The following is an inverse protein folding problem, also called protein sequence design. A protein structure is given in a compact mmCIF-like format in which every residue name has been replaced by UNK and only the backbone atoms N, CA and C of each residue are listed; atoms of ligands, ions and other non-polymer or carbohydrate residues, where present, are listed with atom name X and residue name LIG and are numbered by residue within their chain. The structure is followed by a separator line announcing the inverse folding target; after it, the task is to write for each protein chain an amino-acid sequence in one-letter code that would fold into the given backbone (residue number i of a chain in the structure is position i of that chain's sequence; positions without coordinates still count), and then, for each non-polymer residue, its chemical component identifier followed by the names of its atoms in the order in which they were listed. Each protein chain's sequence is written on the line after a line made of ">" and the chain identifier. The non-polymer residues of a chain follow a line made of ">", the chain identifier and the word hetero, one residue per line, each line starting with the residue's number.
data_IF_960612520949
#
_entry.id   IF_960612520949
#
_cell.length_a   1.000
_cell.length_b   1.000
_cell.length_c   1.000
_cell.angle_alpha   90.00
_cell.angle_beta   90.00
_cell.angle_gamma   90.00
#
_symmetry.space_group_name_H-M   'P 1'
#
loop_
_entity.id
_entity.type
_entity.pdbx_description
1 polymer ?
#
# COMPACT_ATOMS: atom_id res chain seq x y z
N UNK A 1 8.14 -0.85 -13.24
CA UNK A 1 7.36 -0.80 -12.11
C UNK A 1 6.13 0.73 -12.43
N UNK A 2 7.08 1.44 -13.07
CA UNK A 2 5.89 2.88 -13.41
C UNK A 2 4.99 2.36 -14.97
N UNK A 3 5.46 1.25 -15.45
CA UNK A 3 4.63 0.68 -16.52
C UNK A 3 3.32 -0.07 -15.98
N UNK A 4 3.09 -0.21 -15.36
CA UNK A 4 1.57 -0.90 -14.80
C UNK A 4 0.68 0.38 -14.50
N UNK A 5 1.58 1.14 -13.60
CA UNK A 5 0.20 2.22 -13.30
C UNK A 5 -0.23 3.40 -14.21
N UNK A 6 0.79 3.36 -14.96
CA UNK A 6 0.47 4.30 -16.49
C UNK A 6 -0.75 3.75 -16.80
N UNK A 7 -1.11 2.70 -16.75
CA UNK A 7 -2.24 1.67 -18.29
C UNK A 7 -3.37 1.58 -17.76
N UNK A 8 -3.76 1.83 -16.21
CA UNK A 8 -4.59 1.42 -15.42
C UNK A 8 -5.43 2.86 -14.81
N UNK A 9 -4.14 3.37 -14.01
CA UNK A 9 -5.23 4.72 -13.49
C UNK A 9 -5.05 5.73 -14.59
N UNK A 10 -6.29 6.56 -14.60
CA UNK A 10 -6.33 8.11 -15.15
C UNK A 10 -5.65 8.70 -14.61
N UNK A 11 -5.01 9.96 -15.75
CA UNK A 11 -4.28 10.95 -15.39
C UNK A 11 -4.82 11.89 -13.80
N UNK A 12 -6.01 11.88 -14.08
CA UNK A 12 -6.85 12.99 -12.85
C UNK A 12 -6.53 11.98 -11.17
N UNK A 13 -6.77 10.70 -11.65
CA UNK A 13 -6.07 9.68 -10.15
C UNK A 13 -5.07 10.16 -10.00
N UNK A 14 -4.04 9.70 -10.56
CA UNK A 14 -2.54 9.77 -10.24
C UNK A 14 -2.26 11.60 -10.04
N UNK A 15 -3.12 12.43 -10.10
CA UNK A 15 -3.05 13.50 -8.77
C UNK A 15 -3.01 13.87 -7.92
N UNK A 16 -4.08 13.19 -8.14
CA UNK A 16 -5.20 13.10 -6.84
C UNK A 16 -4.34 12.18 -5.66
N UNK A 17 -3.75 10.97 -5.74
CA UNK A 17 -3.14 10.01 -5.28
C UNK A 17 -1.22 11.24 -4.99
N UNK A 18 -1.34 11.98 -5.84
CA UNK A 18 0.57 12.52 -5.60
C UNK A 18 0.16 13.50 -4.58
N UNK A 19 -0.80 14.51 -4.37
CA UNK A 19 -1.03 15.43 -3.17
C UNK A 19 -1.88 15.33 -2.07
N UNK A 20 -2.46 13.74 -2.22
CA UNK A 20 -3.55 13.50 -0.82
C UNK A 20 -2.52 12.77 -0.17
N UNK A 21 -3.50 12.76 1.34
CA UNK A 21 -2.89 11.46 2.42
C UNK A 21 -2.51 10.23 1.51
N UNK A 22 -2.99 9.75 0.50
CA UNK A 22 -2.90 8.21 -0.30
C UNK A 22 -1.44 8.29 -1.09
N UNK A 23 -0.73 9.88 -1.20
CA UNK A 23 0.96 9.81 -1.55
C UNK A 23 1.99 9.27 -0.72
N UNK A 24 1.48 8.86 0.45
CA UNK A 24 2.43 7.67 1.34
C UNK A 24 2.67 6.53 0.69
N UNK A 25 1.46 5.77 -0.29
CA UNK A 25 1.65 4.63 -0.43
C UNK A 25 1.74 4.49 -1.84
N UNK A 26 1.46 5.69 -3.00
CA UNK A 26 2.42 5.59 -3.55
C UNK A 26 3.86 6.30 -3.83
N UNK A 27 4.47 7.10 -3.03
CA UNK A 27 5.90 6.93 -2.35
C UNK A 27 6.31 5.53 -2.00
N UNK A 28 5.32 4.66 -0.95
CA UNK A 28 5.93 3.33 -0.83
C UNK A 28 6.13 2.04 -1.99
N UNK A 29 5.08 2.57 -2.76
CA UNK A 29 5.24 1.74 -4.24
C UNK A 29 6.63 2.15 -4.83
N UNK A 30 7.07 3.13 -4.96
CA UNK A 30 7.70 3.45 -6.14
C UNK A 30 9.37 3.49 -5.37
N UNK A 31 9.32 3.57 -4.35
CA UNK A 31 10.79 3.58 -3.31
C UNK A 31 10.75 2.29 -2.68
N UNK A 32 9.51 1.21 -2.86
CA UNK A 32 9.73 0.14 -2.44
C UNK A 32 9.80 0.22 -1.05
N UNK A 33 9.33 0.77 -0.22
CA UNK A 33 9.75 0.87 0.65
C UNK A 33 8.92 -0.29 2.03
N UNK A 34 9.06 -0.70 3.35
CA UNK A 34 8.86 -1.30 3.67
C UNK A 34 7.67 -0.84 4.75
N UNK A 35 6.31 -1.03 4.56
CA UNK A 35 5.23 -0.97 5.14
C UNK A 35 4.65 -1.68 6.31
N UNK A 36 4.01 -1.01 7.64
CA UNK A 36 3.16 -1.77 8.47
C UNK A 36 2.32 -1.27 8.69
N UNK A 37 1.34 -2.19 8.81
CA UNK A 37 -0.06 -2.12 8.34
C UNK A 37 -0.94 -2.68 9.76
N UNK A 38 -1.96 -2.13 9.97
CA UNK A 38 -2.57 -2.40 11.84
C UNK A 38 -3.88 -2.74 10.86
N UNK A 39 -4.06 -4.11 11.05
CA UNK A 39 -5.56 -4.44 10.85
C UNK A 39 -6.47 -4.10 11.52
N UNK A 40 -7.87 -4.68 11.77
CA UNK A 40 -9.31 -4.18 12.92
C UNK A 40 -8.82 -5.15 13.73
N UNK A 41 -8.46 -6.48 13.54
CA UNK A 41 -8.27 -7.70 14.95
C UNK A 41 -7.24 -7.41 15.22
N UNK A 42 -6.33 -6.66 15.58
CA UNK A 42 -5.16 -6.51 16.31
C UNK A 42 -4.12 -7.27 15.80
N UNK A 43 -4.46 -8.13 14.81
CA UNK A 43 -3.16 -7.94 13.71
C UNK A 43 -2.61 -7.38 12.99
N UNK A 44 -0.85 -7.17 12.66
CA UNK A 44 -0.14 -6.32 12.44
C UNK A 44 0.56 -7.06 10.54
N UNK A 45 0.24 -6.51 9.68
CA UNK A 45 0.86 -6.62 8.60
C UNK A 45 2.14 -6.24 8.18
N UNK A 46 3.99 -6.86 8.52
CA UNK A 46 5.07 -5.95 7.61
C UNK A 46 5.29 -6.85 6.39
N UNK A 47 5.25 -5.32 5.50
CA UNK A 47 5.88 -6.34 4.13
C UNK A 47 5.92 -4.65 3.06
N UNK A 48 5.84 -5.13 1.65
CA UNK A 48 6.13 -4.21 0.78
C UNK A 48 4.57 -4.13 -0.61
N UNK A 49 4.15 -2.94 -0.08
CA UNK A 49 3.41 -2.55 -1.18
C UNK A 49 3.83 -2.75 -2.90
N UNK A 50 2.46 -3.63 -3.93
CA UNK A 50 3.45 -3.64 -5.35
C UNK A 50 1.86 -2.52 -5.89
N UNK A 51 0.59 -2.53 -5.67
CA UNK A 51 -0.10 -1.96 -6.21
C UNK A 51 -1.32 -1.84 -4.97
N UNK A 52 -2.11 -0.48 -4.78
CA UNK A 52 -3.04 -0.26 -4.51
C UNK A 52 -4.17 0.61 -5.59
N UNK A 53 -5.69 0.57 -4.73
CA UNK A 53 -6.40 1.73 -5.52
C UNK A 53 -6.95 2.54 -4.43
N UNK A 54 -7.98 3.38 -4.96
CA UNK A 54 -8.67 3.92 -4.28
C UNK A 54 -9.15 3.80 -2.67
N UNK A 55 -9.73 2.74 -2.75
CA UNK A 55 -10.48 2.05 -1.49
C UNK A 55 -9.44 1.13 -0.87
N UNK A 56 -8.34 1.58 -0.42
CA UNK A 56 -7.22 0.91 0.34
C UNK A 56 -6.85 -0.42 -0.20
N UNK A 57 -7.50 -0.81 -0.94
CA UNK A 57 -7.14 -2.49 -1.08
C UNK A 57 -5.39 -2.63 -1.73
N UNK A 58 -4.96 -3.38 -1.06
CA UNK A 58 -3.10 -3.93 -1.78
C UNK A 58 -2.94 -5.08 -1.87
N UNK A 59 -2.34 -4.85 -3.41
CA UNK A 59 -1.42 -6.20 -3.10
C UNK A 59 0.10 -5.79 -2.31
N UNK A 60 0.30 -7.08 -2.02
CA UNK A 60 1.23 -7.21 -1.13
C UNK A 60 2.56 -7.78 -1.28
N UNK A 61 3.74 -7.83 -1.06
CA UNK A 61 4.89 -8.75 -1.43
C UNK A 61 5.47 -8.77 0.38
N UNK A 62 6.31 -9.88 0.20
CA UNK A 62 6.92 -10.37 1.31
C UNK A 62 6.75 -9.92 2.68
N UNK A 63 4.92 -10.26 2.97
CA UNK A 63 3.90 -10.33 3.78
C UNK A 63 4.75 -11.07 4.80
N UNK A 64 5.15 -10.58 6.19
CA UNK A 64 5.01 -11.14 7.50
C UNK A 64 4.06 -10.96 8.23
N UNK A 65 3.31 -11.84 8.59
CA UNK A 65 1.96 -11.61 9.81
C UNK A 65 2.24 -11.36 11.55
N UNK A 66 2.10 -10.20 12.13
CA UNK A 66 2.25 -10.80 13.76
C UNK A 66 1.02 -10.17 14.58
N UNK A 67 1.27 -11.34 15.44
CA UNK A 67 0.21 -10.94 15.96
C UNK A 67 0.41 -11.26 17.61
N UNK A 68 -0.16 -10.52 18.82
CA UNK A 68 0.16 -10.95 20.11
C UNK A 68 -0.80 -11.96 20.85
N UNK A 69 -0.77 -13.28 20.88
CA UNK A 69 -1.75 -13.91 22.10
C UNK A 69 -2.23 -13.49 23.16
N UNK A 70 -3.36 -12.88 23.38
CA UNK A 70 -3.51 -12.30 24.57
C UNK A 70 -3.98 -14.02 25.43
N UNK A 71 -2.98 -14.16 26.41
CA UNK A 71 -3.39 -14.94 27.60
C UNK A 71 -3.94 -14.72 28.11
#
# INVERSE_FOLDING_TARGET
>A
MNFFFNLWAGKKEEEEFSTGPLSVLMMSVKNNTQVLINCRNNKKLLGRVRAFDRHCNMVLENVREMWTEAK
#
